data_IF_812837418870
#
_entry.id   IF_812837418870
#
_cell.length_a   1.000
_cell.length_b   1.000
_cell.length_c   1.000
_cell.angle_alpha   90.00
_cell.angle_beta   90.00
_cell.angle_gamma   90.00
#
_symmetry.space_group_name_H-M   'P 1'
#
loop_
_entity.id
_entity.type
_entity.pdbx_description
1 polymer ?
#
# COMPACT_ATOMS: atom_id res chain seq x y z
N UNK A 1 15.07 -7.17 -34.90
CA UNK A 1 15.35 -5.78 -33.75
C UNK A 1 16.53 -6.52 -32.65
N UNK A 2 17.82 -5.91 -32.44
CA UNK A 2 18.71 -6.20 -31.54
C UNK A 2 18.13 -5.62 -30.12
N UNK A 3 17.05 -6.07 -29.17
CA UNK A 3 17.11 -5.23 -27.88
C UNK A 3 18.67 -4.89 -27.19
N UNK A 4 18.65 -3.12 -26.89
CA UNK A 4 19.60 -3.43 -26.42
C UNK A 4 19.66 -2.91 -25.02
N UNK A 5 20.58 -3.62 -24.97
CA UNK A 5 21.18 -4.46 -23.55
C UNK A 5 20.87 -3.32 -22.07
N UNK A 6 20.02 -3.13 -21.06
CA UNK A 6 19.95 -2.70 -20.20
C UNK A 6 21.16 -2.33 -19.53
N UNK A 7 22.23 -1.62 -19.37
CA UNK A 7 23.36 -1.22 -18.57
C UNK A 7 23.25 -1.53 -17.22
N UNK A 8 24.34 -1.81 -16.79
CA UNK A 8 24.48 -2.00 -15.24
C UNK A 8 24.50 -0.77 -14.27
N UNK A 9 24.88 0.05 -14.93
CA UNK A 9 24.75 1.94 -14.72
C UNK A 9 23.50 2.26 -14.50
N UNK A 10 22.45 1.75 -15.51
CA UNK A 10 21.64 2.14 -15.44
C UNK A 10 20.35 1.75 -14.45
N UNK A 11 20.61 0.14 -14.07
CA UNK A 11 20.74 -0.11 -12.74
C UNK A 11 20.79 0.68 -12.02
N UNK A 12 21.97 0.56 -11.89
CA UNK A 12 22.17 1.32 -10.49
C UNK A 12 21.75 2.88 -10.02
N UNK A 13 21.97 3.48 -11.15
CA UNK A 13 21.40 5.00 -11.05
C UNK A 13 19.84 4.96 -10.86
N UNK A 14 18.97 3.35 -11.01
CA UNK A 14 17.45 3.30 -10.41
C UNK A 14 17.83 2.61 -9.28
N UNK A 15 18.57 2.64 -8.86
CA UNK A 15 18.66 2.07 -7.16
C UNK A 15 19.02 0.69 -6.56
N UNK A 16 18.61 -0.22 -7.55
CA UNK A 16 19.16 -1.98 -8.02
C UNK A 16 20.63 -1.59 -7.32
N UNK A 17 20.55 -2.87 -6.39
CA UNK A 17 21.55 -3.39 -5.94
C UNK A 17 21.68 -5.29 -5.97
N UNK A 18 20.63 -5.59 -6.38
CA UNK A 18 20.98 -7.43 -7.07
C UNK A 18 20.94 -7.16 -8.57
N UNK A 19 22.04 -6.44 -9.01
CA UNK A 19 22.05 -6.54 -10.64
C UNK A 19 22.21 -7.78 -11.25
N UNK A 20 22.29 -9.03 -10.68
CA UNK A 20 22.25 -10.37 -11.88
C UNK A 20 21.33 -10.81 -11.28
N UNK A 21 20.05 -10.71 -10.96
CA UNK A 21 18.53 -11.30 -10.25
C UNK A 21 17.59 -10.40 -11.05
N UNK A 22 17.87 -9.10 -11.23
CA UNK A 22 17.13 -8.36 -11.51
C UNK A 22 16.32 -7.95 -12.88
N UNK A 23 17.28 -8.55 -13.84
CA UNK A 23 17.55 -8.43 -15.37
C UNK A 23 16.22 -9.54 -15.75
N UNK A 24 16.49 -10.76 -15.04
CA UNK A 24 15.54 -11.55 -14.95
C UNK A 24 13.93 -11.53 -15.00
N UNK A 25 13.97 -10.78 -13.48
CA UNK A 25 13.13 -10.11 -13.13
C UNK A 25 12.09 -9.01 -13.36
N UNK A 26 12.83 -8.13 -14.29
CA UNK A 26 12.41 -7.20 -14.88
C UNK A 26 11.84 -7.47 -16.49
N UNK A 27 12.75 -8.75 -16.95
CA UNK A 27 12.12 -9.34 -18.26
C UNK A 27 10.81 -9.80 -18.01
N UNK A 28 10.46 -10.38 -16.56
CA UNK A 28 9.37 -11.67 -16.61
C UNK A 28 7.78 -9.77 -16.21
N UNK A 29 8.60 -9.15 -15.72
CA UNK A 29 7.51 -8.21 -15.34
C UNK A 29 7.07 -7.25 -16.88
N UNK A 30 7.86 -6.84 -17.30
CA UNK A 30 7.74 -6.28 -18.79
C UNK A 30 6.83 -7.83 -19.53
N UNK A 31 7.12 -8.73 -19.53
CA UNK A 31 6.20 -9.75 -20.08
C UNK A 31 4.88 -9.96 -19.52
N UNK A 32 4.42 -9.71 -18.38
CA UNK A 32 3.27 -9.95 -17.34
C UNK A 32 2.83 -8.57 -17.43
N UNK A 33 3.51 -7.72 -17.80
CA UNK A 33 2.25 -6.24 -18.02
C UNK A 33 2.32 -5.84 -19.40
N UNK A 34 2.73 -6.36 -20.37
CA UNK A 34 3.35 -5.93 -21.44
C UNK A 34 3.83 -4.66 -22.05
N UNK A 35 4.65 -3.77 -20.83
CA UNK A 35 5.26 -2.30 -20.58
C UNK A 35 6.58 -2.61 -20.85
N UNK A 36 7.53 -2.38 -22.01
CA UNK A 36 8.80 -2.21 -21.86
C UNK A 36 9.32 -1.91 -20.48
N UNK A 37 11.06 -2.58 -20.28
CA UNK A 37 11.19 -2.02 -19.02
C UNK A 37 11.79 -1.18 -18.84
N UNK A 38 12.42 -0.18 -19.77
CA UNK A 38 12.66 1.32 -20.02
C UNK A 38 11.73 2.14 -19.19
N UNK A 39 10.37 1.82 -19.21
CA UNK A 39 8.83 2.73 -19.15
C UNK A 39 8.72 2.15 -17.74
N UNK A 40 9.21 1.27 -17.58
CA UNK A 40 9.04 0.80 -15.98
C UNK A 40 9.86 1.05 -14.68
N UNK A 41 11.16 1.46 -15.12
CA UNK A 41 12.45 1.38 -14.76
C UNK A 41 12.40 3.14 -13.59
N UNK A 42 11.57 3.75 -13.90
CA UNK A 42 11.60 4.67 -13.69
C UNK A 42 10.80 5.38 -12.74
N UNK A 43 9.83 4.17 -12.37
CA UNK A 43 8.33 4.16 -11.12
C UNK A 43 9.40 2.97 -10.20
N UNK A 44 9.64 1.45 -10.43
CA UNK A 44 10.77 1.00 -9.43
C UNK A 44 12.24 2.07 -8.60
N UNK A 45 12.48 2.56 -9.47
CA UNK A 45 13.38 3.85 -8.78
C UNK A 45 13.09 4.70 -7.75
N UNK A 46 11.97 5.16 -8.16
CA UNK A 46 11.02 5.76 -7.55
C UNK A 46 10.62 5.31 -5.67
N UNK A 47 11.13 3.93 -5.38
CA UNK A 47 10.73 3.12 -4.73
C UNK A 47 12.16 3.36 -3.85
N UNK A 48 11.44 3.45 -2.16
CA UNK A 48 12.90 3.18 -1.56
C UNK A 48 14.13 2.09 -1.57
N UNK A 49 13.33 0.90 -1.67
CA UNK A 49 13.97 -0.10 -1.86
C UNK A 49 13.40 -1.02 -3.80
N UNK A 50 14.06 -0.70 -4.42
CA UNK A 50 13.80 -1.22 -6.07
C UNK A 50 13.84 -2.53 -5.77
N UNK A 51 14.82 -3.88 -5.39
CA UNK A 51 14.83 -4.69 -5.56
C UNK A 51 13.59 -5.51 -4.80
N UNK A 52 13.32 -5.08 -3.49
CA UNK A 52 11.94 -5.35 -3.20
C UNK A 52 11.05 -4.63 -4.00
N UNK A 53 10.54 -3.89 -4.25
CA UNK A 53 9.14 -3.47 -4.95
C UNK A 53 9.21 -4.39 -5.90
N UNK A 54 10.25 -4.60 -6.81
CA UNK A 54 10.09 -5.25 -8.41
C UNK A 54 9.73 -6.63 -7.76
N UNK A 55 10.32 -7.48 -6.56
CA UNK A 55 10.21 -8.78 -6.09
C UNK A 55 8.22 -9.20 -5.90
N UNK A 56 7.96 -8.34 -4.98
CA UNK A 56 6.57 -7.62 -4.34
C UNK A 56 5.88 -7.67 -5.22
N UNK A 57 5.87 -6.85 -6.46
CA UNK A 57 5.27 -6.24 -7.39
C UNK A 57 4.91 -7.80 -8.34
N UNK A 58 5.91 -8.68 -8.76
CA UNK A 58 5.75 -10.02 -9.63
C UNK A 58 4.97 -10.89 -8.53
N UNK A 59 5.25 -10.74 -7.48
CA UNK A 59 4.19 -11.54 -6.23
C UNK A 59 3.40 -11.38 -6.67
N UNK A 60 2.63 -9.72 -6.43
CA UNK A 60 1.99 -9.46 -6.64
C UNK A 60 0.75 -9.90 -8.15
N UNK A 61 1.35 -9.33 -8.87
CA UNK A 61 0.97 -10.31 -10.26
C UNK A 61 0.44 -11.69 -10.65
N UNK A 62 1.50 -12.09 -10.23
CA UNK A 62 1.21 -13.89 -9.75
C UNK A 62 -0.12 -14.12 -8.99
N UNK A 63 0.06 -13.80 -7.50
CA UNK A 63 -1.04 -14.14 -6.83
C UNK A 63 -2.59 -13.62 -7.56
N UNK A 64 -2.59 -12.11 -8.06
CA UNK A 64 -3.98 -11.62 -8.04
C UNK A 64 -3.79 -10.68 -9.19
N UNK A 65 -3.39 -11.53 -10.48
CA UNK A 65 -3.44 -10.58 -11.87
C UNK A 65 -4.11 -9.52 -12.26
N UNK A 66 -5.46 -9.66 -11.92
CA UNK A 66 -6.40 -8.93 -12.04
C UNK A 66 -6.83 -7.77 -11.38
N UNK A 67 -6.40 -7.82 -10.57
CA UNK A 67 -6.55 -6.66 -9.42
C UNK A 67 -5.26 -6.18 -9.54
N UNK A 68 -3.80 -7.05 -9.54
CA UNK A 68 -2.59 -5.85 -9.76
C UNK A 68 -1.99 -5.37 -11.27
N UNK A 69 -2.49 -5.94 -12.01
CA UNK A 69 -2.44 -5.52 -13.37
C UNK A 69 -3.33 -3.72 -13.75
N UNK A 70 -3.98 -3.68 -13.11
CA UNK A 70 -4.73 -2.63 -13.05
C UNK A 70 -3.32 -1.25 -12.53
N UNK A 71 -2.68 -1.64 -11.67
CA UNK A 71 -1.75 -0.97 -11.00
C UNK A 71 -0.37 -0.70 -11.18
N UNK A 72 0.01 -2.10 -11.58
CA UNK A 72 1.80 -2.04 -11.80
C UNK A 72 2.09 -1.73 -12.84
N UNK A 73 1.44 -1.21 -14.28
CA UNK A 73 1.91 -0.66 -15.31
C UNK A 73 0.79 0.39 -15.73
N UNK A 74 0.14 1.25 -15.50
CA UNK A 74 -0.10 2.48 -15.98
C UNK A 74 0.01 3.65 -15.01
N UNK A 75 0.16 4.85 -15.41
CA UNK A 75 -0.05 6.41 -14.36
C UNK A 75 -0.11 6.67 -13.30
N UNK A 76 0.79 6.83 -12.50
CA UNK A 76 1.03 7.99 -11.32
C UNK A 76 0.46 6.62 -10.39
N UNK A 77 -0.11 6.02 -10.23
CA UNK A 77 -0.94 4.77 -9.62
C UNK A 77 0.07 3.71 -8.97
N UNK A 78 0.86 3.89 -10.30
CA UNK A 78 1.46 2.67 -10.36
C UNK A 78 3.16 2.80 -9.11
N UNK A 79 3.35 4.35 -9.80
CA UNK A 79 4.44 4.61 -8.64
C UNK A 79 3.95 4.86 -7.13
N UNK A 80 2.76 5.19 -6.93
CA UNK A 80 2.33 4.88 -5.39
C UNK A 80 2.32 2.87 -4.76
N UNK A 81 1.86 2.67 -5.41
CA UNK A 81 1.83 1.36 -5.00
C UNK A 81 3.64 0.77 -4.55
N UNK A 82 4.57 0.81 -5.83
CA UNK A 82 5.53 0.76 -5.87
C UNK A 82 6.81 1.37 -4.71
N UNK A 83 6.16 2.64 -4.50
CA UNK A 83 6.66 3.16 -3.28
C UNK A 83 6.47 2.42 -2.03
N UNK A 84 5.35 2.27 -1.75
CA UNK A 84 4.49 1.87 -1.01
C UNK A 84 5.04 0.43 -0.59
N UNK A 85 4.95 -0.73 -1.53
CA UNK A 85 5.34 -2.31 -0.82
C UNK A 85 6.96 -2.13 -1.19
N UNK A 86 7.32 -1.39 -1.67
CA UNK A 86 9.10 -1.28 -1.44
C UNK A 86 9.81 -0.88 0.16
N UNK A 87 8.60 0.59 0.46
CA UNK A 87 9.32 0.59 1.90
C UNK A 87 8.44 -0.17 2.73
N UNK A 88 7.67 -0.85 2.65
CA UNK A 88 6.79 -1.66 3.75
C UNK A 88 6.45 -3.15 3.25
N UNK A 89 7.66 -4.27 3.41
CA UNK A 89 6.61 -5.92 3.34
C UNK A 89 5.58 -6.29 3.98
N UNK A 90 5.25 -5.41 5.27
CA UNK A 90 3.85 -5.40 5.78
C UNK A 90 2.78 -4.97 4.83
N UNK A 91 2.67 -3.67 4.22
CA UNK A 91 2.12 -3.37 3.03
C UNK A 91 1.84 -4.42 1.95
N UNK A 92 2.96 -4.73 1.60
CA UNK A 92 2.53 -5.67 0.43
C UNK A 92 1.95 -7.40 0.89
N UNK A 93 2.03 -7.69 1.83
CA UNK A 93 1.30 -8.76 2.15
C UNK A 93 -0.32 -8.70 2.56
N UNK A 94 -0.36 -7.55 3.16
CA UNK A 94 -1.68 -6.95 2.82
C UNK A 94 -2.09 -7.04 1.46
N UNK A 95 -1.92 -5.97 0.84
CA UNK A 95 -2.32 -6.51 -0.59
C UNK A 95 -2.50 -8.08 -1.01
N UNK A 96 -1.65 -8.84 -0.95
CA UNK A 96 -1.41 -10.30 -1.04
C UNK A 96 -2.83 -10.75 -0.82
N UNK A 97 -3.13 -10.65 0.61
CA UNK A 97 -3.99 -11.53 1.48
C UNK A 97 -5.38 -10.65 0.88
N UNK A 98 -5.35 -9.49 0.66
CA UNK A 98 -6.69 -8.51 0.62
C UNK A 98 -6.44 -7.38 -0.73
N UNK A 99 -6.38 -8.34 -2.18
CA UNK A 99 -6.16 -7.85 -3.29
C UNK A 99 -6.49 -6.82 -3.60
N UNK A 100 -8.28 -6.44 -3.34
CA UNK A 100 -9.09 -5.25 -3.90
C UNK A 100 -9.05 -4.18 -3.16
N UNK A 101 -8.06 -4.04 -1.75
CA UNK A 101 -7.34 -3.04 -1.22
C UNK A 101 -6.26 -2.42 -1.86
N UNK A 102 -5.61 -2.74 -3.19
CA UNK A 102 -4.86 -2.42 -3.58
C UNK A 102 -5.55 -0.69 -4.40
N UNK A 103 -6.79 -0.60 -4.20
CA UNK A 103 -7.97 0.58 -4.34
C UNK A 103 -7.58 1.32 -3.55
N UNK A 104 -6.94 1.16 -2.22
CA UNK A 104 -6.80 2.60 -1.42
C UNK A 104 -6.26 3.31 -1.79
N UNK A 105 -5.36 2.83 -3.24
CA UNK A 105 -4.37 3.64 -3.71
C UNK A 105 -4.60 4.09 -4.96
N UNK A 106 -5.77 4.28 -5.33
CA UNK A 106 -6.15 4.90 -6.62
C UNK A 106 -5.97 6.18 -6.96
N UNK A 107 -6.08 7.16 -5.73
CA UNK A 107 -6.23 8.62 -5.70
C UNK A 107 -5.52 9.17 -4.91
N UNK A 108 -4.43 10.00 -5.01
CA UNK A 108 -3.79 10.59 -4.36
C UNK A 108 -4.15 11.30 -3.03
N UNK A 109 -3.31 11.23 -1.71
CA UNK A 109 -4.15 11.43 -0.81
C UNK A 109 -3.56 12.92 -0.31
N UNK A 110 -4.17 14.10 -0.57
CA UNK A 110 -3.86 15.04 -0.71
C UNK A 110 -3.82 16.22 1.12
N UNK A 111 -4.49 15.39 1.39
CA UNK A 111 -4.63 15.95 3.21
C UNK A 111 -4.42 14.97 3.78
N UNK A 112 -3.98 14.76 4.80
CA UNK A 112 -3.90 14.30 6.26
C UNK A 112 -5.61 14.32 7.03
N UNK A 113 -6.14 12.88 6.96
CA UNK A 113 -7.76 12.92 7.46
C UNK A 113 -7.71 13.59 9.07
N UNK A 114 -8.34 13.99 9.42
CA UNK A 114 -8.64 14.23 11.12
C UNK A 114 -8.86 13.31 11.92
N UNK A 115 -8.68 13.47 13.13
CA UNK A 115 -8.96 12.14 14.20
C UNK A 115 -10.39 12.10 14.49
N UNK A 116 -11.31 12.75 13.87
CA UNK A 116 -12.68 12.37 13.74
C UNK A 116 -13.17 11.79 12.21
N UNK A 117 -12.59 12.09 11.17
CA UNK A 117 -12.50 11.23 9.73
C UNK A 117 -12.18 9.98 10.06
N UNK A 118 -11.22 9.40 10.99
CA UNK A 118 -10.52 8.66 11.46
C UNK A 118 -11.39 7.57 12.24
N UNK A 119 -11.93 8.28 12.87
CA UNK A 119 -12.55 7.56 13.86
C UNK A 119 -13.88 6.91 13.79
N UNK A 120 -14.42 8.01 13.02
CA UNK A 120 -15.46 7.42 12.30
C UNK A 120 -15.43 6.35 11.08
N UNK A 121 -14.55 6.62 10.67
CA UNK A 121 -14.48 5.02 9.40
C UNK A 121 -14.30 3.98 10.04
N UNK A 122 -13.47 3.86 11.34
CA UNK A 122 -13.20 2.56 12.18
C UNK A 122 -14.49 2.19 12.52
N UNK A 123 -15.02 3.46 12.88
CA UNK A 123 -16.51 2.88 13.59
C UNK A 123 -17.35 2.21 12.51
N UNK A 124 -17.50 3.14 11.63
CA UNK A 124 -18.13 2.32 10.52
C UNK A 124 -17.86 1.38 10.29
N UNK A 125 -16.83 0.53 9.93
CA UNK A 125 -15.91 -0.41 9.69
C UNK A 125 -16.62 -1.87 10.48
N UNK A 126 -17.31 -1.47 11.94
CA UNK A 126 -17.66 -2.07 12.74
C UNK A 126 -19.55 -2.01 12.77
N UNK A 127 -19.98 -1.21 11.96
CA UNK A 127 -21.27 -1.02 12.14
C UNK A 127 -21.59 -0.36 13.66
N UNK A 128 -20.94 0.60 13.90
CA UNK A 128 -21.13 1.18 15.15
C UNK A 128 -21.93 1.98 15.22
N UNK A 129 -23.27 1.60 16.15
CA UNK A 129 -24.05 2.49 16.57
C UNK A 129 -24.20 2.84 17.81
N UNK A 130 -24.40 3.87 18.51
CA UNK A 130 -24.36 4.82 19.87
C UNK A 130 -23.52 3.46 20.61
N UNK A 131 -22.27 3.31 20.34
CA UNK A 131 -21.28 2.73 20.26
C UNK A 131 -21.15 1.51 20.98
N UNK A 132 -21.92 0.34 20.31
CA UNK A 132 -22.34 -0.41 19.85
C UNK A 132 -21.64 -1.48 19.01
N UNK A 133 -20.83 -2.69 18.38
CA UNK A 133 -20.78 -2.81 16.68
C UNK A 133 -21.73 -3.40 15.98
N UNK A 134 -22.02 -3.66 14.89
CA UNK A 134 -23.42 -4.31 14.86
C UNK A 134 -23.26 -5.94 14.16
N UNK A 135 -22.04 -5.99 14.04
CA UNK A 135 -21.33 -7.40 13.52
C UNK A 135 -20.81 -7.92 15.09
N UNK A 136 -20.51 -9.22 15.21
CA UNK A 136 -19.56 -9.85 16.38
C UNK A 136 -18.39 -10.34 16.20
N UNK A 137 -17.56 -10.83 16.78
CA UNK A 137 -16.79 -12.09 16.69
C UNK A 137 -15.53 -11.50 15.53
N UNK A 138 -15.39 -13.02 14.60
CA UNK A 138 -14.25 -12.88 14.02
C UNK A 138 -14.27 -11.58 12.45
N UNK A 139 -15.64 -11.57 12.38
CA UNK A 139 -16.02 -10.64 11.41
C UNK A 139 -16.16 -9.16 11.55
N UNK A 140 -15.86 -9.10 12.73
CA UNK A 140 -15.89 -7.71 13.23
C UNK A 140 -14.33 -7.07 13.27
N UNK A 141 -13.47 -7.91 13.89
CA UNK A 141 -12.38 -7.78 13.91
C UNK A 141 -11.47 -7.95 12.59
N UNK A 142 -11.91 -8.86 11.76
CA UNK A 142 -11.48 -8.59 9.87
C UNK A 142 -11.79 -7.19 9.80
N UNK A 143 -13.11 -6.80 9.66
CA UNK A 143 -13.95 -5.96 8.64
C UNK A 143 -12.70 -4.68 9.21
N UNK A 144 -12.71 -4.64 10.97
CA UNK A 144 -11.72 -3.19 11.66
C UNK A 144 -10.19 -3.62 10.66
N UNK A 145 -9.36 -4.73 10.94
CA UNK A 145 -8.06 -4.90 10.85
C UNK A 145 -7.76 -4.46 8.88
N UNK A 146 -8.95 -4.93 8.03
CA UNK A 146 -8.84 -4.86 6.78
C UNK A 146 -8.88 -3.02 6.54
N UNK A 147 -9.93 -2.29 7.20
CA UNK A 147 -10.25 -1.51 7.17
C UNK A 147 -8.81 -0.26 7.83
N UNK A 148 -8.31 -0.68 8.93
CA UNK A 148 -6.83 0.13 9.85
C UNK A 148 -5.88 -0.09 8.59
N UNK A 149 -5.74 -1.12 8.17
CA UNK A 149 -4.59 -1.17 6.77
C UNK A 149 -4.27 -0.43 6.14
N UNK A 150 -6.42 -0.09 5.66
CA UNK A 150 -6.64 0.21 4.40
C UNK A 150 -5.77 1.69 4.88
N UNK A 151 -6.27 2.53 5.59
CA UNK A 151 -5.66 3.74 6.59
C UNK A 151 -4.38 4.02 6.55
N UNK A 152 -3.84 2.80 6.78
CA UNK A 152 -2.21 2.90 7.02
C UNK A 152 -1.48 2.85 6.30
N UNK A 153 -1.78 2.08 4.82
CA UNK A 153 -1.17 2.46 3.79
C UNK A 153 -1.58 3.58 2.66
N UNK A 154 -2.67 4.42 2.92
CA UNK A 154 -2.89 5.81 2.45
C UNK A 154 -1.85 6.49 2.77
N UNK A 155 -1.93 6.51 4.61
CA UNK A 155 -1.01 7.72 5.00
C UNK A 155 0.61 7.12 4.82
N UNK A 156 1.29 6.10 4.48
CA UNK A 156 1.81 5.48 3.99
C UNK A 156 2.41 6.15 2.56
N UNK A 157 1.51 5.79 1.61
CA UNK A 157 1.66 6.39 0.48
C UNK A 157 1.95 7.95 0.41
N UNK A 158 0.67 9.15 1.11
CA UNK A 158 0.87 10.65 1.54
C UNK A 158 2.93 10.65 2.39
N UNK A 159 2.97 9.97 2.94
CA UNK A 159 4.11 10.31 3.21
C UNK A 159 5.64 10.32 2.65
N UNK A 160 5.43 8.66 1.79
CA UNK A 160 6.02 8.66 0.16
C UNK A 160 6.28 9.29 -0.64
N UNK A 161 5.47 9.81 -0.62
CA UNK A 161 4.82 11.28 -1.47
C UNK A 161 5.08 12.62 -1.44
N UNK A 162 5.86 13.03 -0.17
CA UNK A 162 6.67 14.22 0.48
C UNK A 162 7.65 14.78 -0.30
N UNK A 163 7.78 15.80 -0.53
CA UNK A 163 8.92 16.50 -1.70
C UNK A 163 10.06 16.87 -0.02
N UNK A 164 9.12 17.08 0.82
CA UNK A 164 10.19 17.65 2.13
C UNK A 164 9.42 16.09 3.26
N UNK A 165 10.42 14.82 3.68
CA UNK A 165 9.97 14.43 4.78
C UNK A 165 10.34 14.92 6.07
N UNK A 166 11.14 15.63 6.46
CA UNK A 166 11.17 16.37 7.59
C UNK A 166 10.34 17.04 7.71
N UNK A 167 9.63 18.02 6.52
CA UNK A 167 8.75 19.20 7.50
C UNK A 167 7.26 18.44 7.09
N UNK A 168 7.08 17.01 7.00
CA UNK A 168 5.28 16.53 7.35
C UNK A 168 5.73 15.44 8.20
N UNK A 169 6.68 14.86 8.51
CA UNK A 169 7.02 14.08 9.70
C UNK A 169 5.77 13.76 11.05
N UNK A 170 5.91 15.55 11.51
CA UNK A 170 5.08 15.40 12.95
C UNK A 170 3.69 15.28 12.48
N UNK A 171 3.05 15.57 11.08
CA UNK A 171 1.63 15.42 11.17
C UNK A 171 1.35 13.83 10.73
N UNK A 172 2.38 13.60 9.94
CA UNK A 172 1.79 11.87 9.62
C UNK A 172 1.68 11.31 10.99
N UNK A 173 2.89 11.80 12.41
CA UNK A 173 3.05 10.68 13.27
C UNK A 173 2.19 11.00 14.08
N UNK A 174 0.99 12.84 13.73
CA UNK A 174 0.09 12.91 14.37
C UNK A 174 -1.30 12.10 14.03
N UNK A 175 -1.02 11.62 12.98
CA UNK A 175 -1.99 11.34 11.86
C UNK A 175 -2.57 9.22 12.40
N UNK A 176 -1.38 9.16 11.99
CA UNK A 176 -0.95 7.55 12.88
C UNK A 176 -1.36 7.34 14.46
N UNK A 177 -0.75 8.07 14.97
CA UNK A 177 -1.56 8.38 16.78
C UNK A 177 -3.32 8.22 16.69
N UNK A 178 -3.84 9.44 15.66
CA UNK A 178 -4.92 9.16 15.71
C UNK A 178 -5.63 8.12 15.58
N UNK A 179 -5.28 7.33 14.39
CA UNK A 179 -5.87 6.44 14.14
C UNK A 179 -5.64 5.04 14.62
N UNK A 180 -4.74 5.12 15.52
CA UNK A 180 -4.72 4.14 16.66
C UNK A 180 -5.78 4.31 17.74
N UNK A 181 -5.69 5.73 18.05
CA UNK A 181 -6.97 5.79 19.26
C UNK A 181 -8.48 5.23 18.19
N UNK A 182 -8.45 5.79 17.14
CA UNK A 182 -9.73 4.89 16.04
C UNK A 182 -10.29 3.73 16.14
N UNK A 183 -8.76 3.18 16.38
CA UNK A 183 -9.05 1.58 15.96
C UNK A 183 -9.47 1.00 17.52
N UNK A 184 -8.83 1.65 18.61
CA UNK A 184 -9.14 1.00 19.92
C UNK A 184 -10.78 2.18 20.15
N UNK A 185 -11.65 2.68 19.70
CA UNK A 185 -12.68 2.86 20.17
C UNK A 185 -13.89 2.14 19.58
N UNK A 186 -13.29 1.71 17.87
CA UNK A 186 -13.77 0.57 17.15
C UNK A 186 -13.56 -0.85 17.91
N UNK A 187 -12.90 -0.97 18.35
CA UNK A 187 -12.70 -2.38 19.32
C UNK A 187 -13.49 -2.41 20.16
N UNK A 188 -13.60 -1.15 21.65
CA UNK A 188 -14.43 -1.00 22.68
C UNK A 188 -15.72 -1.24 22.29
N UNK A 189 -16.43 -0.85 20.69
CA UNK A 189 -17.45 -0.77 20.38
C UNK A 189 -18.24 -2.43 20.25
N UNK A 190 -17.11 -3.33 19.42
CA UNK A 190 -16.80 -4.16 19.62
C UNK A 190 -17.03 -4.86 20.76
N UNK A 191 -16.21 -4.70 21.67
CA UNK A 191 -16.02 -5.52 23.08
C UNK A 191 -17.55 -5.08 23.92
N UNK A 192 -18.51 -4.01 23.36
CA UNK A 192 -19.45 -3.90 24.61
C UNK A 192 -20.54 -4.82 23.87
N UNK A 193 -20.64 -4.85 22.48
CA UNK A 193 -21.24 -5.79 21.73
C UNK A 193 -21.20 -7.45 21.99
N UNK A 194 -20.31 -7.95 22.51
CA UNK A 194 -19.90 -9.19 22.74
C UNK A 194 -20.37 -9.07 24.17
N UNK A 195 -20.52 -8.73 25.19
CA UNK A 195 -20.70 -8.47 26.62
C UNK A 195 -22.21 -7.89 27.04
N UNK A 196 -22.27 -6.92 26.31
CA UNK A 196 -24.44 -6.89 26.34
C UNK A 196 -25.12 -7.94 25.90
N UNK A 197 -24.23 -8.68 24.72
CA UNK A 197 -25.32 -9.63 23.84
C UNK A 197 -25.32 -11.23 24.39
#
# INVERSE_FOLDING_TARGET
MTREQLSLTALARAGFVGLSSVRAQLDELAGLTGFPVDDLLPALGAAADPDNALTLALRLLQHAPVQAARYVPSRNDARRVLRVIGASEGAAEFFLRQPAELSALDYPVTALPTAEELRADLLDSVGAVDGFAAVTEEEAWTALRVRYRRRLVQLASYDLEQEDPVAGFDAVAAALSDLAAAALEASLAVARRQTSG
#
